data_IF_791168544964
#
_entry.id   IF_791168544964
#
_cell.length_a   1.000
_cell.length_b   1.000
_cell.length_c   1.000
_cell.angle_alpha   90.00
_cell.angle_beta   90.00
_cell.angle_gamma   90.00
#
_symmetry.space_group_name_H-M   'P 1'
#
loop_
_entity.id
_entity.type
_entity.pdbx_description
1 polymer ?
#
# COMPACT_ATOMS: atom_id res chain seq x y z
N UNK A 1 -11.39 22.20 -33.17
CA UNK A 1 -10.10 21.37 -32.48
C UNK A 1 -10.92 20.95 -31.21
N UNK A 2 -11.24 21.78 -30.49
CA UNK A 2 -11.67 21.37 -29.17
C UNK A 2 -12.51 20.31 -28.57
N UNK A 3 -13.25 19.47 -29.40
CA UNK A 3 -14.27 18.96 -28.89
C UNK A 3 -13.09 17.31 -28.90
N UNK A 4 -12.32 16.83 -29.90
CA UNK A 4 -11.84 15.57 -29.60
C UNK A 4 -10.87 15.00 -28.49
N UNK A 5 -10.47 16.69 -27.83
CA UNK A 5 -9.72 16.88 -25.99
C UNK A 5 -10.58 16.57 -25.49
N UNK A 6 -11.31 16.72 -25.08
CA UNK A 6 -12.46 16.49 -24.14
C UNK A 6 -12.97 15.07 -24.32
N UNK A 7 -13.31 14.38 -25.44
CA UNK A 7 -13.62 12.72 -24.99
C UNK A 7 -12.57 12.06 -24.73
N UNK A 8 -11.25 12.08 -25.34
CA UNK A 8 -9.80 11.75 -24.49
C UNK A 8 -9.90 11.69 -22.84
N UNK A 9 -9.94 12.86 -22.40
CA UNK A 9 -9.77 13.31 -20.97
C UNK A 9 -10.79 12.88 -20.23
N UNK A 10 -12.64 12.64 -20.77
CA UNK A 10 -13.21 11.78 -20.16
C UNK A 10 -12.89 10.44 -20.28
N UNK A 11 -12.04 10.01 -21.29
CA UNK A 11 -11.68 8.17 -21.43
C UNK A 11 -10.81 8.12 -20.26
N UNK A 12 -10.13 9.34 -20.13
CA UNK A 12 -8.80 8.94 -18.77
C UNK A 12 -9.75 8.83 -17.55
N UNK A 13 -10.84 9.53 -17.83
CA UNK A 13 -11.53 9.80 -16.36
C UNK A 13 -12.03 8.12 -16.14
N UNK A 14 -12.71 7.95 -16.93
CA UNK A 14 -13.45 7.07 -17.05
C UNK A 14 -12.69 5.53 -16.64
N UNK A 15 -11.16 5.83 -16.91
CA UNK A 15 -10.35 4.85 -16.77
C UNK A 15 -10.02 4.57 -15.21
N UNK A 16 -9.65 5.69 -14.76
CA UNK A 16 -9.31 6.11 -13.57
C UNK A 16 -10.25 5.65 -12.46
N UNK A 17 -11.40 5.83 -12.28
CA UNK A 17 -12.36 5.60 -11.95
C UNK A 17 -12.43 3.80 -11.66
N UNK A 18 -12.47 2.98 -12.79
CA UNK A 18 -12.27 1.43 -13.21
C UNK A 18 -10.90 1.14 -12.08
N UNK A 19 -9.96 1.89 -12.24
CA UNK A 19 -8.85 1.62 -11.60
C UNK A 19 -8.77 1.41 -9.86
N UNK A 20 -9.42 2.38 -9.16
CA UNK A 20 -9.71 2.73 -8.06
C UNK A 20 -10.81 1.58 -7.57
N UNK A 21 -11.54 1.19 -8.39
CA UNK A 21 -12.88 0.43 -7.71
C UNK A 21 -11.95 -1.64 -7.95
N UNK A 22 -11.28 -1.56 -8.80
CA UNK A 22 -10.26 -2.89 -9.36
C UNK A 22 -9.78 -3.63 -8.15
N UNK A 23 -8.93 -1.87 -7.44
CA UNK A 23 -7.61 -1.99 -6.22
C UNK A 23 -9.00 -2.01 -5.35
N UNK A 24 -10.35 -1.47 -4.44
CA UNK A 24 -10.98 -2.19 -3.61
C UNK A 24 -11.22 -3.43 -3.39
N UNK A 25 -11.51 -3.95 -4.62
CA UNK A 25 -12.32 -5.34 -4.92
C UNK A 25 -10.70 -6.36 -4.54
N UNK A 26 -9.34 -5.78 -5.17
CA UNK A 26 -8.40 -6.59 -4.92
C UNK A 26 -8.39 -6.72 -3.08
N UNK A 27 -8.31 -5.42 -2.49
CA UNK A 27 -8.27 -5.50 -1.34
C UNK A 27 -9.40 -6.35 -0.74
N UNK A 28 -10.49 -6.24 -0.71
CA UNK A 28 -11.60 -6.86 -0.34
C UNK A 28 -11.57 -8.39 -0.93
N UNK A 29 -10.54 -9.34 -1.52
CA UNK A 29 -10.39 -10.53 -2.36
C UNK A 29 -9.30 -11.38 -1.42
N UNK A 30 -8.42 -9.71 -1.18
CA UNK A 30 -7.41 -10.49 -0.26
C UNK A 30 -7.79 -10.70 1.44
N UNK A 31 -8.68 -9.76 1.77
CA UNK A 31 -9.39 -9.84 3.35
C UNK A 31 -10.01 -11.32 3.77
N UNK A 32 -10.29 -11.85 2.61
CA UNK A 32 -11.22 -13.48 3.03
C UNK A 32 -10.06 -14.20 3.01
N UNK A 33 -8.80 -13.99 3.03
CA UNK A 33 -8.12 -14.88 4.38
C UNK A 33 -7.78 -14.76 5.44
N UNK A 34 -8.32 -15.83 6.45
CA UNK A 34 -7.91 -15.36 7.95
C UNK A 34 -6.08 -15.18 8.04
N UNK A 35 -5.10 -14.94 7.11
CA UNK A 35 -3.90 -15.00 7.11
C UNK A 35 -3.15 -13.28 6.70
N UNK A 36 -4.27 -12.78 6.15
CA UNK A 36 -4.04 -11.21 5.82
C UNK A 36 -4.00 -10.22 6.92
N UNK A 37 -3.88 -9.58 6.71
CA UNK A 37 -3.46 -8.24 7.92
C UNK A 37 -2.81 -6.93 7.06
N UNK A 38 -3.66 -5.96 7.11
CA UNK A 38 -3.00 -4.77 6.46
C UNK A 38 -2.90 -3.84 7.55
N UNK A 39 -1.77 -3.74 7.40
CA UNK A 39 -0.67 -2.49 8.33
C UNK A 39 -0.28 -1.37 7.93
N UNK A 40 -0.13 -0.64 8.79
CA UNK A 40 0.62 0.80 8.09
C UNK A 40 -0.31 2.39 8.50
N UNK A 41 -0.01 3.15 7.68
CA UNK A 41 -0.48 4.39 8.07
C UNK A 41 -1.63 4.58 7.12
N UNK A 42 -2.89 5.63 7.38
CA UNK A 42 -4.22 5.09 6.49
C UNK A 42 -4.56 4.59 6.45
N UNK A 43 -5.02 3.26 6.82
CA UNK A 43 -4.94 1.93 6.97
C UNK A 43 -6.68 2.15 7.83
N UNK A 44 -6.84 2.92 8.28
CA UNK A 44 -8.50 3.32 9.53
C UNK A 44 -8.78 4.82 9.21
N UNK A 45 -7.57 5.27 9.47
CA UNK A 45 -7.65 7.32 9.20
C UNK A 45 -8.74 7.21 7.91
N UNK A 46 -10.42 7.80 8.19
CA UNK A 46 -10.76 7.73 7.44
C UNK A 46 -10.62 9.31 6.46
N UNK A 47 -10.90 8.88 5.01
CA UNK A 47 -11.11 10.15 4.16
C UNK A 47 -9.87 10.14 3.45
N UNK A 48 -8.58 9.12 3.37
CA UNK A 48 -7.57 9.09 2.59
C UNK A 48 -8.14 8.31 1.22
N UNK A 49 -7.65 8.32 0.24
CA UNK A 49 -7.28 7.13 -1.24
C UNK A 49 -7.29 6.17 -0.58
N UNK A 50 -6.25 6.00 0.28
CA UNK A 50 -5.72 4.23 1.22
C UNK A 50 -6.98 3.87 1.63
N UNK A 51 -7.07 4.56 2.88
CA UNK A 51 -8.01 3.93 3.62
C UNK A 51 -9.67 3.64 2.73
N UNK A 52 -10.02 4.64 1.62
CA UNK A 52 -11.12 4.73 1.15
C UNK A 52 -10.87 2.93 0.41
N UNK A 53 -9.87 2.43 -0.09
CA UNK A 53 -10.06 1.04 -0.69
C UNK A 53 -10.32 -0.18 -0.11
N UNK A 54 -9.82 0.53 1.43
CA UNK A 54 -9.66 -0.34 2.92
C UNK A 54 -11.22 -0.57 3.72
N UNK A 55 -12.30 0.73 3.45
CA UNK A 55 -13.51 0.59 3.98
C UNK A 55 -14.31 -0.41 4.33
N UNK A 56 -14.64 -1.80 3.72
CA UNK A 56 -14.82 -2.91 3.65
C UNK A 56 -14.54 -4.00 4.40
N UNK A 57 -13.26 -3.69 4.58
CA UNK A 57 -12.17 -4.73 5.31
C UNK A 57 -13.03 -4.64 6.81
N UNK A 58 -12.92 -5.78 6.89
CA UNK A 58 -13.04 -5.90 9.01
C UNK A 58 -12.16 -5.16 9.54
N UNK A 59 -11.88 -4.49 10.54
CA UNK A 59 -10.92 -3.49 11.33
C UNK A 59 -10.34 -4.56 11.92
N UNK A 60 -10.59 -5.47 12.79
CA UNK A 60 -9.71 -6.67 13.13
C UNK A 60 -8.82 -7.24 12.02
N UNK A 61 -8.92 -6.72 10.62
CA UNK A 61 -7.58 -7.27 10.04
C UNK A 61 -7.01 -5.77 9.71
N UNK A 62 -6.97 -4.60 10.51
CA UNK A 62 -6.58 -3.66 9.77
C UNK A 62 -5.81 -2.64 11.18
N UNK A 63 -4.88 -2.57 10.94
CA UNK A 63 -3.58 -1.66 12.16
C UNK A 63 -3.03 -0.84 11.64
N UNK A 64 -3.56 0.48 12.38
CA UNK A 64 -3.18 1.78 12.00
C UNK A 64 -2.08 2.22 12.81
N UNK A 65 -0.85 2.55 12.52
CA UNK A 65 0.19 2.22 13.02
C UNK A 65 0.42 4.25 12.96
N UNK A 66 1.83 4.33 13.72
CA UNK A 66 1.86 5.83 13.72
C UNK A 66 3.65 5.66 12.71
N UNK A 67 3.45 7.49 12.79
CA UNK A 67 4.72 7.34 11.28
C UNK A 67 6.11 7.16 11.85
N UNK A 68 6.03 5.73 11.96
CA UNK A 68 7.59 5.11 12.03
C UNK A 68 7.23 3.76 11.18
N UNK A 69 7.89 3.85 10.03
CA UNK A 69 8.25 3.16 9.17
C UNK A 69 9.27 2.16 8.71
N UNK A 70 10.11 2.40 9.44
CA UNK A 70 11.36 1.40 9.90
C UNK A 70 10.41 0.06 10.80
N UNK A 71 9.69 0.64 11.74
CA UNK A 71 9.13 -0.24 12.71
C UNK A 71 7.94 -0.87 12.04
N UNK A 72 7.30 -0.09 11.24
CA UNK A 72 6.33 -0.67 10.34
C UNK A 72 7.02 -1.80 9.37
N UNK A 73 8.17 -2.07 8.78
CA UNK A 73 8.53 -2.89 7.63
C UNK A 73 9.27 -4.13 8.98
N UNK A 74 9.41 -3.77 9.80
CA UNK A 74 10.01 -4.48 11.00
C UNK A 74 8.78 -5.44 11.84
N UNK A 75 7.93 -4.58 11.91
CA UNK A 75 6.48 -5.38 12.46
C UNK A 75 5.69 -6.34 10.60
N UNK A 76 6.12 -5.85 9.18
CA UNK A 76 5.55 -7.09 8.50
C UNK A 76 6.48 -7.61 8.15
N UNK A 77 7.80 -8.33 8.54
CA UNK A 77 9.17 -9.36 8.65
C UNK A 77 8.08 -9.97 10.08
N UNK A 78 7.67 -9.16 11.18
CA UNK A 78 7.46 -10.06 12.16
C UNK A 78 5.93 -10.91 11.96
N UNK A 79 5.12 -10.23 11.31
CA UNK A 79 3.96 -10.95 10.70
C UNK A 79 3.97 -12.45 10.10
N UNK A 80 5.16 -11.75 8.62
CA UNK A 80 5.39 -12.87 8.21
C UNK A 80 6.12 -13.81 8.85
N UNK A 81 7.12 -13.92 9.43
CA UNK A 81 7.23 -15.11 10.47
C UNK A 81 6.27 -15.51 11.21
N UNK A 82 5.28 -14.92 11.60
CA UNK A 82 4.11 -15.42 12.72
C UNK A 82 3.18 -16.46 11.55
N UNK A 83 3.31 -16.53 10.35
CA UNK A 83 2.55 -17.21 9.08
C UNK A 83 1.34 -16.11 9.02
N UNK A 84 1.65 -15.33 8.69
CA UNK A 84 0.13 -13.93 8.04
C UNK A 84 0.56 -13.78 6.88
N UNK A 85 0.10 -13.02 5.95
CA UNK A 85 0.10 -12.15 4.97
C UNK A 85 -0.61 -10.88 5.19
N UNK A 86 1.24 -10.15 5.39
CA UNK A 86 1.01 -9.27 5.82
C UNK A 86 0.80 -7.69 4.77
N UNK A 87 -0.34 -6.67 4.76
CA UNK A 87 -0.04 -6.03 3.22
C UNK A 87 0.37 -4.70 4.22
N UNK A 88 1.36 -4.36 3.91
CA UNK A 88 2.15 -3.35 4.21
C UNK A 88 1.89 -1.72 3.70
N UNK A 89 1.31 -1.00 4.07
CA UNK A 89 0.80 0.01 3.43
C UNK A 89 1.15 1.80 3.55
N UNK A 90 2.30 2.05 2.51
CA UNK A 90 2.54 3.73 3.00
C UNK A 90 2.50 4.28 2.03
N UNK A 91 1.64 5.46 2.74
CA UNK A 91 0.70 6.49 1.76
C UNK A 91 1.59 7.60 0.90
N UNK A 92 2.51 6.91 0.89
CA UNK A 92 3.47 7.66 -0.50
C UNK A 92 4.87 7.15 -0.41
N UNK A 93 5.51 6.90 -1.49
CA UNK A 93 6.48 6.64 -2.04
C UNK A 93 7.80 6.89 -1.42
N UNK A 94 7.96 8.01 -1.33
CA UNK A 94 8.60 8.53 -0.49
C UNK A 94 9.06 8.13 1.13
N UNK A 95 7.70 7.98 1.90
CA UNK A 95 7.71 7.47 3.21
C UNK A 95 8.93 5.73 3.16
N UNK A 96 8.33 5.28 2.10
CA UNK A 96 8.98 3.82 1.84
C UNK A 96 10.31 3.71 1.70
N UNK A 97 11.17 5.18 1.54
CA UNK A 97 12.83 5.06 1.61
C UNK A 97 12.97 5.31 2.89
N UNK A 98 12.36 5.45 4.23
CA UNK A 98 12.82 5.08 5.40
C UNK A 98 12.72 3.45 5.87
N UNK A 99 12.00 2.84 5.20
CA UNK A 99 12.14 1.49 5.74
C UNK A 99 12.85 0.49 4.66
N UNK A 100 13.71 1.11 3.61
CA UNK A 100 14.22 0.93 2.59
C UNK A 100 14.92 -0.44 3.33
N UNK A 101 16.45 -0.17 4.38
CA UNK A 101 17.04 -1.00 5.06
C UNK A 101 16.64 -2.69 5.54
N UNK A 102 15.05 -2.09 6.15
CA UNK A 102 14.37 -3.13 6.53
C UNK A 102 13.41 -3.86 5.43
N UNK A 103 13.30 -3.71 4.45
CA UNK A 103 12.99 -4.27 3.08
C UNK A 103 14.12 -5.07 2.27
N UNK A 104 15.12 -4.73 1.93
CA UNK A 104 16.48 -4.87 1.30
C UNK A 104 17.14 -5.85 2.24
N UNK A 105 17.64 -5.72 3.42
CA UNK A 105 18.33 -6.41 4.19
C UNK A 105 17.63 -7.52 4.86
N UNK A 106 16.45 -7.26 5.54
CA UNK A 106 15.43 -8.64 6.29
C UNK A 106 14.56 -9.02 5.31
N UNK A 107 13.51 -8.26 4.76
CA UNK A 107 12.77 -8.52 4.07
C UNK A 107 13.22 -9.55 2.76
N UNK A 108 13.67 -9.18 2.18
CA UNK A 108 14.05 -9.54 0.81
C UNK A 108 15.17 -11.08 0.83
N UNK A 109 15.37 -10.54 2.44
CA UNK A 109 16.83 -11.72 2.54
C UNK A 109 16.60 -12.99 3.53
N UNK A 110 14.81 -12.48 3.88
CA UNK A 110 14.55 -13.51 4.67
C UNK A 110 14.34 -14.69 4.56
N UNK A 111 14.10 -15.46 3.21
CA UNK A 111 13.86 -16.68 3.36
C UNK A 111 15.41 -17.48 2.84
N UNK A 112 16.47 -16.33 2.41
CA UNK A 112 17.57 -17.24 2.32
C UNK A 112 19.09 -17.36 3.62
N UNK A 113 18.64 -16.12 4.62
CA UNK A 113 18.89 -15.88 6.14
C UNK A 113 18.29 -17.30 6.75
N UNK A 114 17.19 -17.44 6.11
CA UNK A 114 16.49 -18.60 7.09
C UNK A 114 16.56 -20.28 6.40
N UNK A 115 17.16 -20.21 5.82
CA UNK A 115 17.28 -21.59 4.60
C UNK A 115 16.40 -22.20 4.02
N UNK A 116 14.89 -20.87 4.02
CA UNK A 116 13.63 -21.02 3.27
C UNK A 116 12.54 -21.68 4.76
N UNK A 117 12.93 -21.57 5.50
CA UNK A 117 12.38 -21.42 6.86
C UNK A 117 10.82 -20.95 6.47
N UNK A 118 11.24 -19.66 5.82
CA UNK A 118 9.96 -18.37 6.26
C UNK A 118 9.75 -18.52 4.61
N UNK A 119 8.72 -18.96 4.04
CA UNK A 119 8.76 -18.50 2.63
C UNK A 119 7.84 -17.22 2.64
N UNK A 120 8.88 -15.45 2.22
CA UNK A 120 8.25 -14.22 2.46
C UNK A 120 6.78 -14.38 1.44
N UNK A 121 5.80 -14.04 1.97
CA UNK A 121 4.66 -13.64 1.19
C UNK A 121 3.89 -12.16 2.29
N UNK A 122 4.66 -11.42 1.40
CA UNK A 122 4.04 -9.83 2.03
C UNK A 122 3.95 -9.13 0.80
N UNK A 123 3.03 -8.38 0.96
CA UNK A 123 2.96 -7.18 -0.19
C UNK A 123 2.73 -5.63 0.27
N UNK A 124 3.70 -4.83 -0.19
CA UNK A 124 4.21 -3.88 -0.03
C UNK A 124 3.58 -2.63 -0.75
N UNK A 125 2.58 -1.86 -0.23
CA UNK A 125 1.87 -0.82 -0.56
C UNK A 125 1.64 0.23 -0.47
N UNK A 126 2.51 1.04 -1.77
CA UNK A 126 2.73 2.64 -1.91
C UNK A 126 1.69 3.01 -2.70
N UNK A 127 1.54 4.62 -2.96
CA UNK A 127 1.32 5.43 -4.11
C UNK A 127 2.59 6.60 -4.73
N UNK A 128 2.44 6.90 -5.52
CA UNK A 128 3.14 8.00 -6.53
C UNK A 128 2.15 8.66 -6.64
N UNK A 129 2.95 10.35 -7.02
CA UNK A 129 2.48 11.48 -7.56
C UNK A 129 0.92 11.73 -6.48
N UNK A 130 0.46 12.45 -7.02
CA UNK A 130 -0.77 13.64 -6.30
C UNK A 130 -1.70 14.46 -6.97
N UNK A 131 -2.73 14.29 -6.83
CA UNK A 131 -3.78 14.94 -7.60
C UNK A 131 -4.33 16.81 -6.81
N UNK A 132 -4.73 17.26 -7.59
CA UNK A 132 -5.22 18.75 -6.85
C UNK A 132 -6.71 17.45 -6.06
N UNK A 133 -7.49 18.26 -5.09
CA UNK A 133 -6.63 20.02 -4.68
C UNK A 133 -5.32 19.90 -3.73
N UNK A 134 -5.30 18.60 -3.26
CA UNK A 134 -4.08 18.15 -2.02
C UNK A 134 -2.47 17.69 -3.31
N UNK A 135 -1.96 18.41 -3.93
CA UNK A 135 -0.93 18.62 -4.61
C UNK A 135 0.20 19.54 -3.91
N UNK A 136 0.98 18.26 -3.27
CA UNK A 136 2.01 19.29 -2.14
C UNK A 136 3.30 19.40 -3.06
N UNK A 137 3.20 20.07 -3.86
CA UNK A 137 4.18 20.60 -5.11
C UNK A 137 5.10 19.55 -5.26
N UNK A 138 6.31 19.77 -5.25
CA UNK A 138 7.80 18.66 -5.25
C UNK A 138 7.67 18.01 -4.66
N UNK A 139 7.32 17.69 -3.04
CA UNK A 139 6.96 17.16 -1.58
C UNK A 139 6.41 15.73 -2.45
N UNK A 140 6.17 14.61 -1.47
CA UNK A 140 5.90 13.44 -1.63
C UNK A 140 5.53 12.83 -2.89
N UNK A 141 5.88 13.17 -4.15
CA UNK A 141 4.89 12.43 -5.06
C UNK A 141 6.09 12.03 -6.05
N UNK A 142 7.18 11.68 -5.58
CA UNK A 142 8.16 11.41 -6.38
C UNK A 142 8.00 9.86 -7.12
N UNK A 143 8.29 9.24 -7.82
CA UNK A 143 8.33 8.13 -8.73
C UNK A 143 10.12 7.95 -8.63
N UNK A 144 10.30 6.61 -7.87
CA UNK A 144 11.66 6.06 -7.42
C UNK A 144 11.81 4.27 -8.07
N UNK A 145 10.99 4.04 -9.22
CA UNK A 145 11.43 2.77 -9.73
C UNK A 145 11.65 3.02 -10.78
#
# INVERSE_FOLDING_TARGET
>A
MSKKLDLKFLKNYKNTMKYFEELKKSMEYMSKSDKTIFIGQAVEVAGTAMSNTLKNIDKKKRIELPVAEEMQMGMTVGLLMAGKIPISIYPRWNFLLLAINQLVNHLDKLNIMTYNKYKSKAIIRTSIGSVRPLHPQFQHVGDFT
#
